data_IF_150858405674
#
_entry.id   IF_150858405674
#
_cell.length_a   1.000
_cell.length_b   1.000
_cell.length_c   1.000
_cell.angle_alpha   90.00
_cell.angle_beta   90.00
_cell.angle_gamma   90.00
#
_symmetry.space_group_name_H-M   'P 1'
#
loop_
_entity.id
_entity.type
_entity.pdbx_description
1 polymer ?
#
# COMPACT_ATOMS: atom_id res chain seq x y z
N UNK A 1 -13.87 8.20 -21.45
CA UNK A 1 -12.98 8.06 -22.53
C UNK A 1 -11.95 6.72 -22.52
N UNK A 2 -11.96 5.84 -23.36
CA UNK A 2 -11.04 4.91 -23.61
C UNK A 2 -8.89 5.24 -24.38
N UNK A 3 -8.51 4.03 -24.41
CA UNK A 3 -7.14 4.40 -25.03
C UNK A 3 -7.37 4.96 -26.01
N UNK A 4 -6.78 5.86 -26.15
CA UNK A 4 -7.18 6.79 -27.66
C UNK A 4 -7.42 8.45 -27.46
N UNK A 5 -7.53 8.73 -26.33
CA UNK A 5 -7.63 10.49 -25.93
C UNK A 5 -6.39 11.09 -25.43
N UNK A 6 -6.33 12.29 -26.18
CA UNK A 6 -4.84 13.68 -26.13
C UNK A 6 -5.50 14.13 -24.90
N UNK A 7 -6.63 14.28 -24.48
CA UNK A 7 -6.78 14.90 -23.36
C UNK A 7 -8.48 14.46 -21.99
N UNK A 8 -8.51 15.08 -21.75
CA UNK A 8 -9.31 14.96 -20.45
C UNK A 8 -9.63 16.09 -19.56
N UNK A 9 -10.96 16.51 -18.88
CA UNK A 9 -11.08 17.41 -17.81
C UNK A 9 -12.13 16.88 -17.30
N UNK A 10 -12.24 17.02 -15.75
CA UNK A 10 -13.15 17.07 -15.07
C UNK A 10 -13.46 18.16 -13.65
N UNK A 11 -14.37 18.70 -13.39
CA UNK A 11 -15.04 19.11 -12.02
C UNK A 11 -14.86 18.71 -10.85
N UNK A 12 -14.28 18.80 -9.98
CA UNK A 12 -14.71 18.35 -8.33
C UNK A 12 -15.20 19.72 -7.34
N UNK A 13 -15.70 19.74 -6.61
CA UNK A 13 -16.24 20.19 -5.32
C UNK A 13 -17.68 20.65 -5.44
N UNK A 14 -18.27 21.11 -4.50
CA UNK A 14 -19.65 22.55 -4.89
C UNK A 14 -19.84 23.70 -4.59
N UNK A 15 -20.41 24.23 -5.57
CA UNK A 15 -20.09 25.60 -5.00
C UNK A 15 -19.19 26.67 -5.59
N UNK A 16 -18.87 27.43 -5.02
CA UNK A 16 -17.84 28.00 -5.28
C UNK A 16 -16.62 27.37 -5.18
N UNK A 17 -16.33 26.41 -4.24
CA UNK A 17 -14.93 25.74 -3.83
C UNK A 17 -14.76 24.66 -5.35
N UNK A 18 -15.32 25.04 -6.54
CA UNK A 18 -15.30 24.01 -7.85
C UNK A 18 -13.91 23.95 -8.46
N UNK A 19 -13.08 23.05 -8.60
CA UNK A 19 -11.38 22.99 -8.78
C UNK A 19 -11.85 22.28 -10.38
N UNK A 20 -11.17 22.67 -11.56
CA UNK A 20 -10.99 21.65 -12.65
C UNK A 20 -9.76 21.27 -12.59
N UNK A 21 -9.51 19.82 -12.90
CA UNK A 21 -8.77 18.77 -13.40
C UNK A 21 -8.71 18.87 -14.70
N UNK A 22 -7.75 19.26 -15.31
CA UNK A 22 -7.45 18.62 -16.57
C UNK A 22 -6.38 17.76 -17.42
N UNK A 23 -5.93 17.06 -18.02
CA UNK A 23 -5.22 16.34 -18.27
C UNK A 23 -5.01 16.20 -19.77
N UNK A 24 -3.72 16.47 -20.09
CA UNK A 24 -3.46 16.86 -21.93
C UNK A 24 -2.34 16.08 -21.83
N UNK A 25 -1.85 14.82 -23.04
CA UNK A 25 -1.43 14.14 -23.46
C UNK A 25 -0.38 14.59 -24.70
N UNK A 26 0.14 14.12 -25.54
CA UNK A 26 0.97 14.21 -26.86
C UNK A 26 0.01 13.35 -27.52
N UNK A 27 0.16 13.41 -28.85
CA UNK A 27 -0.52 12.99 -29.86
C UNK A 27 0.45 11.66 -29.92
N UNK A 28 1.45 11.26 -29.44
CA UNK A 28 2.83 10.04 -29.27
C UNK A 28 1.90 9.12 -28.45
N UNK A 29 2.08 9.60 -27.00
CA UNK A 29 2.03 9.21 -25.84
C UNK A 29 0.25 8.79 -24.98
N UNK A 30 -0.28 9.98 -25.51
CA UNK A 30 -2.11 10.31 -25.29
C UNK A 30 -2.37 10.02 -23.64
N UNK A 31 -3.12 10.31 -22.85
CA UNK A 31 -2.91 10.53 -21.72
C UNK A 31 -3.24 9.22 -20.80
N UNK A 32 -3.15 9.23 -19.55
CA UNK A 32 -2.46 8.08 -18.73
C UNK A 32 -4.04 7.17 -18.76
N UNK A 33 -3.92 5.90 -18.79
CA UNK A 33 -4.96 5.28 -18.03
C UNK A 33 -4.71 3.75 -18.20
N UNK A 34 -5.84 2.95 -17.09
CA UNK A 34 -5.14 1.79 -16.44
C UNK A 34 -4.25 1.59 -15.80
N UNK A 35 -3.06 1.16 -16.47
CA UNK A 35 -2.04 0.46 -15.70
C UNK A 35 -0.75 1.74 -15.44
N UNK A 36 -1.49 2.60 -16.09
CA UNK A 36 0.04 3.50 -15.98
C UNK A 36 -0.59 4.16 -14.03
N UNK A 37 -2.16 4.04 -13.93
CA UNK A 37 -2.26 4.78 -12.44
C UNK A 37 -1.52 3.76 -11.40
N UNK A 38 -1.23 2.54 -11.31
CA UNK A 38 -0.76 1.44 -10.74
C UNK A 38 0.53 1.88 -10.96
N UNK A 39 1.14 2.43 -11.61
CA UNK A 39 2.64 2.40 -11.96
C UNK A 39 2.68 3.70 -11.14
N UNK A 40 2.21 4.68 -11.63
CA UNK A 40 2.35 5.66 -10.32
C UNK A 40 2.22 5.31 -9.00
N UNK A 41 1.42 5.26 -8.70
CA UNK A 41 1.14 5.00 -7.31
C UNK A 41 2.23 4.13 -6.40
N UNK A 42 3.04 3.25 -7.34
CA UNK A 42 4.32 2.71 -7.07
C UNK A 42 5.11 3.35 -6.93
N UNK A 43 5.62 3.97 -7.68
CA UNK A 43 6.06 5.49 -7.66
C UNK A 43 6.45 6.05 -6.11
N UNK A 44 4.72 6.59 -5.94
CA UNK A 44 4.75 7.37 -4.42
C UNK A 44 4.97 6.89 -3.54
N UNK A 45 4.62 5.28 -3.85
CA UNK A 45 4.74 4.50 -2.44
C UNK A 45 6.44 4.17 -2.51
N UNK A 46 7.08 4.33 -3.24
CA UNK A 46 8.45 3.79 -3.68
C UNK A 46 9.22 5.05 -2.63
N UNK A 47 8.82 6.44 -3.25
CA UNK A 47 9.08 7.93 -2.55
C UNK A 47 9.01 7.58 -0.95
N UNK A 48 7.82 7.21 -0.73
CA UNK A 48 7.78 6.95 1.18
C UNK A 48 8.25 6.23 1.82
N UNK A 49 8.51 5.07 0.69
CA UNK A 49 9.15 4.00 1.33
C UNK A 49 10.62 4.24 1.66
N UNK A 50 11.45 4.94 0.79
CA UNK A 50 12.67 5.48 1.07
C UNK A 50 12.54 6.80 2.17
N UNK A 51 11.26 7.21 2.31
CA UNK A 51 11.08 8.25 3.01
C UNK A 51 11.13 9.42 2.64
N UNK A 52 10.90 10.00 1.59
CA UNK A 52 10.65 11.05 0.74
C UNK A 52 12.00 12.13 0.40
N UNK A 53 13.15 10.91 -0.51
CA UNK A 53 14.74 11.48 -0.56
C UNK A 53 14.63 13.21 -1.14
N UNK A 54 15.30 13.84 -0.70
CA UNK A 54 15.77 15.42 -1.04
C UNK A 54 15.78 15.50 -2.21
N UNK A 55 16.65 15.07 -3.22
CA UNK A 55 16.53 14.37 -4.27
C UNK A 55 15.10 14.81 -5.26
N UNK A 56 14.34 14.25 -4.55
CA UNK A 56 13.13 13.68 -5.39
C UNK A 56 12.98 12.47 -6.08
N UNK A 57 14.04 11.77 -5.77
CA UNK A 57 14.13 10.54 -6.95
C UNK A 57 14.06 9.15 -6.39
N UNK A 58 13.46 8.44 -6.67
CA UNK A 58 13.55 6.92 -6.87
C UNK A 58 13.76 6.17 -7.63
N UNK A 59 15.11 5.62 -7.12
CA UNK A 59 16.21 4.44 -7.71
C UNK A 59 15.58 3.03 -7.12
N UNK A 60 15.60 2.43 -8.03
CA UNK A 60 15.12 0.67 -8.27
C UNK A 60 15.33 -0.09 -9.67
N UNK A 61 15.35 -1.05 -9.83
CA UNK A 61 15.24 -2.02 -10.82
C UNK A 61 13.60 -2.05 -11.48
N UNK A 62 13.19 -2.32 -12.58
CA UNK A 62 11.96 -2.48 -13.12
C UNK A 62 11.17 -3.58 -11.87
N UNK A 63 11.83 -4.71 -11.72
CA UNK A 63 11.35 -5.32 -10.86
C UNK A 63 10.42 -4.55 -9.36
N UNK A 64 10.94 -3.84 -8.82
CA UNK A 64 10.65 -3.06 -7.60
C UNK A 64 9.58 -2.11 -7.70
N UNK A 65 9.70 -1.21 -9.25
CA UNK A 65 8.31 -0.49 -9.58
C UNK A 65 7.67 -1.66 -10.20
N UNK A 66 7.11 -2.33 -10.44
CA UNK A 66 6.32 -3.47 -10.73
C UNK A 66 5.45 -3.96 -9.30
N UNK A 67 6.16 -4.36 -8.22
CA UNK A 67 5.97 -4.90 -7.00
C UNK A 67 5.16 -3.68 -6.33
N UNK A 68 6.16 -2.79 -6.07
CA UNK A 68 5.35 -1.53 -5.87
C UNK A 68 4.49 -0.87 -5.98
N UNK A 69 3.69 -1.17 -7.43
CA UNK A 69 2.92 -0.94 -8.18
C UNK A 69 1.86 -2.06 -7.81
N UNK A 70 2.12 -3.33 -7.03
CA UNK A 70 1.06 -4.26 -6.78
C UNK A 70 1.09 -4.91 -8.88
N UNK A 71 1.93 -5.05 -9.54
CA UNK A 71 1.87 -5.39 -10.47
C UNK A 71 3.03 -6.63 -10.77
N UNK A 72 2.54 -8.29 -11.38
CA UNK A 72 3.68 -8.86 -11.73
C UNK A 72 4.79 -8.22 -12.41
N UNK A 73 5.74 -9.29 -12.32
CA UNK A 73 7.48 -9.24 -12.94
C UNK A 73 7.47 -10.04 -14.46
N UNK A 74 6.21 -10.40 -15.10
CA UNK A 74 6.51 -10.95 -16.26
C UNK A 74 6.95 -9.86 -17.51
N UNK A 75 7.10 -10.33 -18.43
CA UNK A 75 7.98 -9.39 -19.20
C UNK A 75 6.70 -8.71 -19.92
N UNK A 76 5.59 -9.03 -19.93
CA UNK A 76 4.45 -8.36 -20.10
C UNK A 76 4.40 -6.52 -19.66
N UNK A 77 4.41 -6.81 -18.37
CA UNK A 77 4.42 -5.66 -17.70
C UNK A 77 6.07 -5.19 -17.79
N UNK A 78 6.82 -5.49 -17.46
CA UNK A 78 7.88 -4.91 -18.17
C UNK A 78 8.10 -4.24 -19.30
N UNK A 79 7.11 -4.35 -19.98
CA UNK A 79 7.23 -3.36 -21.39
C UNK A 79 6.14 -2.35 -20.87
N UNK A 80 5.00 -2.96 -19.96
CA UNK A 80 4.26 -1.91 -20.00
C UNK A 80 4.60 -0.44 -19.14
N UNK A 81 5.57 -1.09 -18.11
CA UNK A 81 5.99 0.12 -17.46
C UNK A 81 7.08 1.31 -18.30
N UNK A 82 7.60 0.80 -19.01
CA UNK A 82 8.37 1.67 -20.07
C UNK A 82 7.25 2.49 -20.61
N UNK A 83 6.46 2.13 -21.42
CA UNK A 83 5.37 2.94 -21.76
C UNK A 83 4.26 3.61 -21.04
N UNK A 84 4.33 3.01 -19.68
CA UNK A 84 4.11 4.01 -18.53
C UNK A 84 4.44 5.36 -18.13
N UNK A 85 5.77 4.84 -18.32
CA UNK A 85 6.76 5.89 -18.10
C UNK A 85 6.97 6.95 -18.39
N UNK A 86 6.95 6.45 -19.78
CA UNK A 86 7.31 7.29 -20.82
C UNK A 86 5.74 8.13 -21.00
N UNK A 87 4.46 7.79 -21.07
CA UNK A 87 2.88 8.44 -20.68
C UNK A 87 3.34 9.40 -19.64
N UNK A 88 3.51 9.11 -18.41
CA UNK A 88 3.68 9.66 -17.48
C UNK A 88 4.49 11.21 -16.97
N UNK A 89 5.88 10.91 -17.79
CA UNK A 89 6.35 12.03 -18.44
C UNK A 89 6.29 13.24 -19.47
N UNK A 90 5.28 12.49 -20.44
CA UNK A 90 5.13 13.33 -21.51
C UNK A 90 3.35 13.92 -21.09
N UNK A 91 2.98 14.00 -20.19
CA UNK A 91 1.18 13.78 -19.39
C UNK A 91 1.23 15.79 -18.70
N UNK A 92 0.76 16.79 -19.07
CA UNK A 92 0.49 17.56 -18.28
C UNK A 92 -0.71 17.57 -17.59
N UNK A 93 -0.38 17.75 -16.17
CA UNK A 93 -1.98 18.38 -15.59
C UNK A 93 -2.14 19.79 -15.06
N UNK A 94 -3.39 20.18 -15.23
CA UNK A 94 -3.22 21.50 -15.05
C UNK A 94 -4.71 21.45 -14.32
N UNK A 95 -4.33 21.75 -12.96
CA UNK A 95 -5.37 22.16 -12.16
C UNK A 95 -5.81 23.48 -11.47
N UNK A 96 -6.91 23.89 -11.87
CA UNK A 96 -7.29 25.33 -11.73
C UNK A 96 -8.43 25.63 -10.70
N UNK A 97 -8.14 26.40 -9.95
CA UNK A 97 -8.94 26.71 -8.51
C UNK A 97 -8.18 26.09 -6.89
N UNK A 98 -8.01 24.85 -7.47
CA UNK A 98 -7.45 23.85 -6.22
C UNK A 98 -6.79 24.38 -5.18
N UNK A 99 -6.38 25.68 -5.68
CA UNK A 99 -5.14 26.47 -4.14
C UNK A 99 -5.96 27.89 -4.32
N UNK A 100 -6.49 28.37 -3.12
CA UNK A 100 -6.46 29.33 -2.57
C UNK A 100 -5.80 30.15 -1.62
N UNK A 101 -5.46 31.22 -1.71
CA UNK A 101 -4.58 31.83 -0.63
C UNK A 101 -5.45 32.72 0.04
N UNK A 102 -7.01 32.78 0.17
CA UNK A 102 -7.79 33.57 0.61
C UNK A 102 -8.15 35.18 -0.21
N UNK A 103 -7.53 35.29 -1.22
CA UNK A 103 -7.34 36.21 -2.64
C UNK A 103 -7.54 36.16 -3.63
N UNK A 104 -6.60 34.87 -3.96
CA UNK A 104 -6.34 34.74 -5.23
C UNK A 104 -6.55 33.34 -5.41
N UNK A 105 -6.98 32.69 -6.38
CA UNK A 105 -7.16 31.38 -6.85
C UNK A 105 -6.23 31.34 -7.67
N UNK A 106 -4.78 30.34 -7.52
CA UNK A 106 -3.77 29.96 -8.31
C UNK A 106 -4.21 28.50 -9.48
N UNK A 107 -3.94 28.45 -10.59
CA UNK A 107 -3.70 27.34 -11.47
C UNK A 107 -2.44 26.90 -11.17
N UNK A 108 -2.19 25.72 -11.05
CA UNK A 108 -0.72 24.42 -11.12
C UNK A 108 -0.77 23.84 -12.58
N UNK A 109 0.16 23.84 -12.92
CA UNK A 109 0.41 22.87 -14.47
C UNK A 109 1.80 22.35 -13.64
N UNK A 110 1.96 20.70 -13.91
CA UNK A 110 2.34 19.98 -13.77
C UNK A 110 2.68 18.87 -14.45
N UNK A 111 3.47 18.15 -14.38
CA UNK A 111 3.55 16.40 -14.78
C UNK A 111 3.88 15.68 -13.89
N UNK A 112 3.27 14.23 -13.90
CA UNK A 112 3.51 13.24 -12.76
C UNK A 112 5.32 12.86 -12.77
N UNK A 113 6.04 12.69 -13.80
CA UNK A 113 7.21 12.73 -13.69
C UNK A 113 8.08 13.77 -14.00
N UNK A 114 9.15 14.71 -13.38
CA UNK A 114 9.94 15.41 -13.57
C UNK A 114 10.88 15.03 -14.77
N UNK A 115 11.99 14.03 -14.59
CA UNK A 115 12.85 13.06 -15.17
C UNK A 115 13.05 11.60 -15.26
N UNK A 116 13.36 11.18 -16.27
CA UNK A 116 13.85 10.17 -16.38
C UNK A 116 14.78 9.78 -16.58
N UNK A 117 15.66 8.82 -15.82
CA UNK A 117 16.89 8.08 -15.92
C UNK A 117 16.86 6.17 -16.29
N UNK A 118 17.62 5.96 -17.40
CA UNK A 118 17.53 4.62 -17.76
C UNK A 118 19.50 4.31 -17.59
N UNK A 119 19.67 3.27 -16.50
CA UNK A 119 21.33 2.74 -16.89
C UNK A 119 21.22 1.20 -17.60
N UNK A 120 21.24 1.59 -18.55
CA UNK A 120 21.38 0.44 -19.09
C UNK A 120 22.90 -0.19 -19.62
N UNK A 121 23.08 -1.55 -19.84
CA UNK A 121 24.58 -2.35 -19.92
C UNK A 121 24.42 -2.26 -21.47
N UNK A 122 23.92 -1.75 -22.18
CA UNK A 122 24.13 -1.09 -23.92
C UNK A 122 24.14 -0.08 -24.23
N UNK A 123 24.84 0.43 -25.28
CA UNK A 123 24.27 1.49 -25.70
C UNK A 123 22.81 1.40 -26.27
N UNK A 124 22.18 1.73 -26.23
CA UNK A 124 20.45 1.62 -27.03
C UNK A 124 18.98 1.78 -26.07
N UNK A 125 19.22 1.72 -24.64
CA UNK A 125 17.77 2.12 -24.00
C UNK A 125 16.91 1.02 -23.84
N UNK A 126 17.28 -0.38 -23.91
CA UNK A 126 16.88 -1.66 -23.71
C UNK A 126 17.12 -1.67 -22.44
N UNK A 127 16.11 -1.95 -21.47
CA UNK A 127 15.97 -2.46 -20.20
C UNK A 127 15.71 -3.83 -20.20
N UNK A 128 16.87 -4.65 -19.15
CA UNK A 128 17.61 -5.57 -19.21
C UNK A 128 16.83 -5.83 -17.38
N UNK A 129 17.16 -7.06 -16.91
CA UNK A 129 17.13 -7.48 -15.32
C UNK A 129 17.73 -6.15 -14.45
N UNK A 130 19.17 -5.83 -14.78
CA UNK A 130 20.42 -5.19 -14.23
C UNK A 130 20.35 -3.63 -14.56
N UNK A 131 19.61 -3.26 -15.04
CA UNK A 131 19.26 -1.81 -15.55
C UNK A 131 18.80 -1.04 -14.25
N UNK A 132 19.26 0.36 -14.05
CA UNK A 132 18.53 1.03 -13.27
C UNK A 132 17.83 1.82 -13.71
N UNK A 133 16.71 2.17 -13.06
CA UNK A 133 15.77 3.18 -13.26
C UNK A 133 15.54 3.94 -12.08
N UNK A 134 16.26 5.35 -12.64
CA UNK A 134 15.55 6.47 -11.70
C UNK A 134 14.43 7.74 -11.93
N UNK A 135 13.71 7.94 -11.63
CA UNK A 135 12.63 8.59 -11.62
C UNK A 135 12.56 9.89 -10.62
N UNK A 136 12.82 11.07 -11.61
CA UNK A 136 12.66 12.33 -10.01
C UNK A 136 10.92 12.93 -10.01
N UNK A 137 10.34 12.59 -9.25
CA UNK A 137 9.29 13.43 -9.17
C UNK A 137 9.70 15.04 -8.59
N UNK A 138 8.39 15.49 -9.45
CA UNK A 138 8.02 16.97 -9.66
C UNK A 138 8.40 17.64 -8.24
N UNK A 139 8.54 19.11 -8.04
CA UNK A 139 8.86 19.55 -6.28
C UNK A 139 7.50 19.58 -5.65
N UNK A 140 6.22 19.98 -6.60
CA UNK A 140 5.26 20.06 -5.67
C UNK A 140 4.49 18.56 -5.60
N UNK A 141 4.61 17.57 -6.40
CA UNK A 141 4.28 16.23 -6.00
C UNK A 141 5.62 15.94 -4.78
N UNK A 142 6.82 16.43 -4.75
CA UNK A 142 7.20 15.94 -3.44
C UNK A 142 7.35 16.38 -2.38
N UNK A 143 7.07 17.49 -2.26
CA UNK A 143 6.56 18.72 -1.25
C UNK A 143 5.27 18.18 -0.61
N UNK A 144 4.21 17.89 -1.82
CA UNK A 144 2.69 17.51 -1.06
C UNK A 144 2.99 16.24 -0.21
N UNK A 145 3.63 15.54 -0.85
CA UNK A 145 3.95 13.57 -0.03
C UNK A 145 4.57 14.14 0.99
N UNK A 146 5.43 14.86 1.08
CA UNK A 146 6.55 15.34 2.81
C UNK A 146 5.24 15.93 3.50
N UNK A 147 4.34 16.45 2.97
CA UNK A 147 3.47 17.38 3.89
C UNK A 147 2.05 16.23 4.22
N UNK A 148 2.47 15.29 3.95
CA UNK A 148 1.55 13.98 4.44
C UNK A 148 0.07 14.28 3.62
N UNK A 149 0.20 14.60 2.44
CA UNK A 149 -0.88 15.31 1.20
C UNK A 149 -0.54 13.39 0.38
N UNK A 150 -0.56 12.42 0.77
CA UNK A 150 -0.80 11.16 -0.34
C UNK A 150 -1.93 10.14 0.93
N UNK A 151 -2.90 9.93 0.47
CA UNK A 151 -3.89 9.01 1.18
C UNK A 151 -3.07 7.51 0.42
N UNK A 152 -2.49 6.42 1.61
CA UNK A 152 -1.95 5.54 1.51
C UNK A 152 -3.41 4.99 0.52
N UNK A 153 -3.02 3.95 -0.65
CA UNK A 153 -3.86 2.73 -1.09
C UNK A 153 -3.37 1.52 -0.66
N UNK A 154 -4.26 0.75 0.32
CA UNK A 154 -4.50 -0.90 0.36
C UNK A 154 -3.74 -1.29 -0.69
N UNK A 155 -2.20 -1.92 -0.80
CA UNK A 155 -1.40 -2.55 -1.62
C UNK A 155 -1.90 -4.04 -1.40
N UNK A 156 -2.53 -4.41 -0.61
CA UNK A 156 -2.53 -5.76 -0.32
C UNK A 156 -4.20 -5.96 -1.15
N UNK A 157 -5.16 -5.12 -0.79
CA UNK A 157 -6.50 -5.01 -1.68
C UNK A 157 -6.02 -4.74 -3.23
N UNK A 158 -5.01 -4.00 -3.85
CA UNK A 158 -4.48 -3.96 -5.33
C UNK A 158 -4.02 -4.84 -5.47
N UNK A 159 -3.54 -5.66 -4.76
CA UNK A 159 -2.76 -7.20 -5.05
C UNK A 159 -3.62 -8.17 -5.26
N UNK A 160 -4.78 -8.41 -4.34
CA UNK A 160 -5.57 -9.03 -5.09
C UNK A 160 -6.43 -8.60 -5.83
N UNK A 161 -6.86 -8.04 -6.41
CA UNK A 161 -7.37 -7.31 -7.82
C UNK A 161 -6.83 -7.65 -9.19
N UNK A 162 -7.23 -8.89 -10.34
CA UNK A 162 -6.76 -8.81 -10.80
C UNK A 162 -7.10 -8.43 -12.14
N UNK A 163 -8.48 -7.83 -12.54
CA UNK A 163 -9.10 -6.74 -13.40
C UNK A 163 -8.30 -5.39 -12.94
N UNK A 164 -8.01 -4.67 -14.77
CA UNK A 164 -7.58 -3.63 -14.26
C UNK A 164 -8.93 -2.10 -13.84
N UNK A 165 -10.45 -3.32 -14.37
CA UNK A 165 -11.50 -2.24 -13.94
C UNK A 165 -11.56 -2.22 -12.86
N UNK A 166 -11.91 -3.40 -12.11
CA UNK A 166 -11.38 -3.53 -10.40
C UNK A 166 -10.81 -2.79 -9.85
N UNK A 167 -9.40 -2.40 -9.87
CA UNK A 167 -8.56 -1.80 -9.74
C UNK A 167 -8.88 0.26 -9.80
N UNK A 168 -9.08 0.29 -11.10
CA UNK A 168 -9.92 1.36 -11.26
C UNK A 168 -10.98 1.74 -10.84
N UNK A 169 -11.90 1.21 -10.24
CA UNK A 169 -13.04 0.89 -9.54
C UNK A 169 -12.91 0.93 -7.44
N UNK A 170 -11.76 0.02 -7.58
CA UNK A 170 -11.28 0.27 -6.23
C UNK A 170 -10.91 1.82 -5.45
N UNK A 171 -9.96 2.36 -6.50
CA UNK A 171 -8.86 3.66 -6.29
C UNK A 171 -10.29 4.09 -6.08
N UNK A 172 -11.37 4.55 -7.36
CA UNK A 172 -12.57 5.67 -7.24
C UNK A 172 -13.61 5.37 -5.69
N UNK A 173 -13.23 4.51 -5.61
CA UNK A 173 -14.76 4.34 -4.65
C UNK A 173 -14.13 4.44 -2.83
N UNK A 174 -12.52 4.04 -2.85
CA UNK A 174 -11.88 4.40 -1.92
C UNK A 174 -11.55 5.73 -1.77
N UNK A 175 -11.31 6.46 -2.60
CA UNK A 175 -11.15 8.36 -3.03
C UNK A 175 -12.30 8.55 -2.45
N UNK A 176 -13.43 8.09 -2.82
CA UNK A 176 -14.95 8.67 -1.91
C UNK A 176 -14.86 8.11 -0.24
N UNK A 177 -14.60 6.93 -0.08
CA UNK A 177 -14.61 6.77 1.39
C UNK A 177 -14.35 7.74 2.23
N UNK A 178 -13.39 8.47 1.90
CA UNK A 178 -12.63 9.16 3.26
C UNK A 178 -12.95 10.56 3.01
N UNK A 179 -12.91 11.59 4.12
CA UNK A 179 -13.30 12.46 4.21
C UNK A 179 -11.97 13.05 4.11
N UNK A 180 -11.72 14.33 3.82
CA UNK A 180 -9.92 14.94 3.58
C UNK A 180 -9.96 16.22 4.13
N UNK A 181 -11.62 16.68 5.29
CA UNK A 181 -11.38 17.50 6.42
C UNK A 181 -11.42 16.86 7.95
N UNK A 182 -12.05 15.06 7.33
CA UNK A 182 -11.58 14.48 8.68
C UNK A 182 -11.06 13.23 8.38
N UNK A 183 -9.85 12.78 8.31
CA UNK A 183 -9.16 11.72 7.77
C UNK A 183 -9.01 10.57 8.49
N UNK A 184 -9.63 10.49 9.79
CA UNK A 184 -10.08 9.44 10.46
C UNK A 184 -11.23 8.59 10.14
N UNK A 185 -12.51 9.64 10.04
CA UNK A 185 -13.87 9.62 9.16
C UNK A 185 -13.70 8.20 7.98
N UNK A 186 -14.32 7.29 7.86
CA UNK A 186 -14.38 6.65 6.57
C UNK A 186 -16.21 6.21 6.61
N UNK A 187 -16.59 6.19 5.65
CA UNK A 187 -17.79 5.97 4.87
C UNK A 187 -18.11 4.75 5.02
N UNK A 188 -18.86 3.98 5.96
CA UNK A 188 -19.70 2.63 5.56
C UNK A 188 -20.48 1.76 4.74
N UNK A 189 -21.55 2.94 4.05
CA UNK A 189 -21.78 2.69 3.03
C UNK A 189 -21.77 4.10 2.06
N UNK A 190 -22.17 4.16 0.58
CA UNK A 190 -22.04 4.81 -0.46
C UNK A 190 -22.83 4.56 -1.30
N UNK A 191 -23.93 5.63 -1.94
CA UNK A 191 -25.15 5.82 -2.60
C UNK A 191 -24.55 6.79 -3.98
N UNK A 192 -24.78 6.14 -4.66
CA UNK A 192 -24.38 7.29 -6.45
C UNK A 192 -25.48 6.59 -7.44
N UNK A 193 -25.83 7.79 -8.31
CA UNK A 193 -26.36 7.20 -9.83
C UNK A 193 -25.64 6.63 -10.30
N UNK A 194 -25.74 5.96 -11.44
CA UNK A 194 -25.20 4.88 -12.34
C UNK A 194 -24.85 5.43 -13.78
N UNK A 195 -25.00 6.48 -14.00
CA UNK A 195 -24.71 6.73 -15.02
C UNK A 195 -23.78 7.61 -14.64
N UNK A 196 -23.80 8.73 -13.78
CA UNK A 196 -22.49 9.79 -13.24
C UNK A 196 -21.30 8.37 -12.66
N UNK A 197 -22.14 7.44 -12.40
CA UNK A 197 -21.02 6.67 -11.92
C UNK A 197 -20.34 5.70 -13.30
N UNK A 198 -20.93 5.75 -13.92
CA UNK A 198 -20.33 5.18 -15.14
C UNK A 198 -19.44 6.54 -15.67
N UNK A 199 -19.73 7.84 -15.70
CA UNK A 199 -19.00 8.76 -16.23
C UNK A 199 -17.66 8.96 -15.76
N UNK A 200 -17.37 8.68 -14.38
CA UNK A 200 -16.33 8.67 -13.64
C UNK A 200 -15.19 7.56 -13.88
N UNK A 201 -16.13 6.50 -13.87
CA UNK A 201 -15.53 5.05 -13.62
C UNK A 201 -15.28 4.96 -15.56
N UNK A 202 -15.11 6.81 -16.52
CA UNK A 202 -14.94 6.71 -18.02
C UNK A 202 -15.01 5.69 -19.15
N UNK A 203 -16.51 4.89 -18.62
CA UNK A 203 -17.09 4.13 -19.62
C UNK A 203 -17.65 4.74 -20.83
N UNK A 204 -17.22 4.00 -21.94
CA UNK A 204 -17.40 4.62 -23.20
C UNK A 204 -19.43 4.87 -23.22
N UNK A 205 -20.02 3.67 -22.77
CA UNK A 205 -21.13 3.36 -23.46
C UNK A 205 -22.04 4.05 -21.78
N UNK A 206 -22.84 4.68 -21.85
CA UNK A 206 -23.23 4.84 -20.53
C UNK A 206 -24.65 4.34 -20.59
N UNK A 207 -25.01 3.41 -21.50
CA UNK A 207 -25.77 2.86 -21.49
C UNK A 207 -26.52 1.73 -19.82
N UNK A 208 -27.19 1.90 -18.74
CA UNK A 208 -27.17 1.22 -17.85
C UNK A 208 -27.07 -0.53 -17.89
N UNK A 209 -26.82 -0.95 -18.40
CA UNK A 209 -26.98 -2.23 -19.09
C UNK A 209 -25.34 -2.60 -19.07
N UNK A 210 -25.24 -1.75 -20.03
CA UNK A 210 -23.44 -1.65 -19.99
C UNK A 210 -22.53 -1.33 -19.26
N UNK A 211 -22.99 0.02 -18.50
CA UNK A 211 -22.49 -0.09 -17.03
C UNK A 211 -22.08 -0.72 -16.21
N UNK A 212 -23.81 -1.23 -15.93
CA UNK A 212 -23.74 -2.69 -15.25
C UNK A 212 -22.58 -4.40 -15.76
N UNK A 213 -22.68 -3.99 -16.84
CA UNK A 213 -22.00 -5.25 -17.67
C UNK A 213 -20.37 -4.95 -17.50
N UNK A 214 -19.84 -4.00 -17.57
CA UNK A 214 -18.39 -3.24 -16.98
C UNK A 214 -18.32 -3.35 -15.87
N UNK A 215 -19.15 -3.15 -14.34
CA UNK A 215 -18.65 -3.03 -13.31
C UNK A 215 -18.89 -4.59 -12.43
N UNK A 216 -19.92 -5.01 -12.66
CA UNK A 216 -20.50 -6.18 -12.31
C UNK A 216 -19.10 -7.17 -12.18
N UNK A 217 -18.35 -7.38 -13.05
CA UNK A 217 -17.16 -8.62 -12.86
C UNK A 217 -15.58 -7.44 -11.79
N UNK A 218 -16.02 -6.17 -11.93
CA UNK A 218 -15.22 -5.61 -10.48
C UNK A 218 -15.83 -5.21 -9.55
N UNK A 219 -17.20 -5.58 -9.33
CA UNK A 219 -17.72 -5.43 -8.16
C UNK A 219 -17.69 -7.17 -7.61
N UNK A 220 -17.31 -8.35 -8.18
CA UNK A 220 -17.35 -9.31 -8.04
C UNK A 220 -15.71 -9.81 -7.45
N UNK A 221 -14.92 -8.77 -7.92
CA UNK A 221 -13.24 -8.81 -7.26
C UNK A 221 -13.17 -8.33 -5.59
N UNK A 222 -14.15 -6.94 -6.26
CA UNK A 222 -14.12 -6.25 -4.73
C UNK A 222 -15.09 -6.93 -3.62
N UNK A 223 -15.47 -7.64 -3.77
CA UNK A 223 -16.32 -8.77 -2.82
C UNK A 223 -15.59 -9.92 -2.29
N UNK A 224 -15.10 -10.30 -3.27
CA UNK A 224 -13.85 -11.83 -3.05
C UNK A 224 -12.44 -11.31 -2.20
N UNK A 225 -12.59 -9.83 -2.65
CA UNK A 225 -11.04 -9.36 -1.50
C UNK A 225 -11.41 -8.61 -0.63
N UNK A 226 -12.63 -9.07 0.06
CA UNK A 226 -13.33 -8.19 1.34
C UNK A 226 -13.01 -7.08 1.24
N UNK A 227 -13.21 -5.82 0.28
CA UNK A 227 -13.26 -4.49 0.23
C UNK A 227 -14.69 -4.16 0.27
N UNK A 228 -15.26 -5.04 -0.15
CA UNK A 228 -17.33 -4.66 0.05
C UNK A 228 -17.68 -5.49 0.70
N UNK A 229 -18.79 -5.26 1.57
CA UNK A 229 -19.86 -6.79 2.19
C UNK A 229 -20.57 -6.71 0.99
N UNK A 230 -21.50 -5.47 0.12
CA UNK A 230 -22.51 -5.41 -0.23
C UNK A 230 -22.23 -4.50 -1.17
N UNK A 231 -22.94 -5.49 -2.69
CA UNK A 231 -23.54 -3.87 -3.44
C UNK A 231 -24.80 -4.65 -4.07
N UNK A 232 -25.60 -3.22 -3.96
CA UNK A 232 -27.03 -3.31 -4.48
C UNK A 232 -27.51 -2.61 -5.73
N UNK A 233 -28.26 -2.65 -6.91
CA UNK A 233 -28.72 -1.47 -7.72
C UNK A 233 -30.36 -1.34 -7.07
N UNK A 234 -30.31 -0.13 -7.26
CA UNK A 234 -32.11 0.17 -6.82
C UNK A 234 -32.51 1.09 -8.43
N UNK A 235 -33.74 1.48 -7.96
CA UNK A 235 -34.36 2.23 -9.68
C UNK A 235 -34.49 1.33 -10.88
N UNK A 236 -34.83 1.52 -11.86
CA UNK A 236 -34.98 1.82 -12.90
C UNK A 236 -34.33 2.80 -14.49
N UNK A 237 -34.18 2.24 -15.49
CA UNK A 237 -33.69 3.10 -16.63
C UNK A 237 -32.67 3.73 -16.33
N UNK A 238 -32.56 4.76 -16.99
CA UNK A 238 -31.50 5.80 -16.66
C UNK A 238 -31.37 6.61 -14.84
N UNK A 239 -32.31 6.39 -14.36
CA UNK A 239 -32.83 6.95 -12.81
C UNK A 239 -31.87 5.51 -11.97
N UNK A 240 -31.54 4.90 -12.50
CA UNK A 240 -30.54 3.62 -11.34
C UNK A 240 -29.34 4.38 -10.61
N UNK A 241 -29.27 4.13 -9.18
CA UNK A 241 -28.33 4.00 -8.31
C UNK A 241 -27.60 2.79 -7.97
N UNK A 242 -26.70 3.03 -7.71
CA UNK A 242 -25.68 1.74 -6.92
C UNK A 242 -25.34 2.23 -5.58
N UNK A 243 -25.48 1.26 -4.62
CA UNK A 243 -25.34 1.55 -3.62
C UNK A 243 -24.26 0.42 -2.91
N UNK A 244 -23.44 0.95 -1.75
CA UNK A 244 -22.25 -0.12 -1.79
C UNK A 244 -22.03 0.30 -0.07
N UNK A 245 -22.03 -1.39 -0.02
CA UNK A 245 -21.78 -1.39 1.60
C UNK A 245 -20.19 -1.57 1.82
N UNK A 246 -19.55 -1.13 2.44
CA UNK A 246 -18.00 -1.30 2.31
C UNK A 246 -17.93 -2.43 3.61
N UNK A 247 -16.89 -3.56 3.11
CA UNK A 247 -16.73 -4.38 4.25
C UNK A 247 -16.25 -3.50 5.68
N UNK A 248 -17.08 -3.79 7.11
CA UNK A 248 -16.49 -3.10 7.90
C UNK A 248 -14.83 -3.57 8.58
N UNK A 249 -14.16 -2.91 8.27
CA UNK A 249 -12.96 -3.79 8.77
C UNK A 249 -13.19 -4.55 9.96
N UNK A 250 -12.78 -5.50 9.89
CA UNK A 250 -13.37 -6.80 10.89
C UNK A 250 -11.62 -7.14 12.04
N UNK A 251 -12.19 -5.79 12.77
CA UNK A 251 -11.38 -5.67 14.16
C UNK A 251 -12.05 -6.13 14.92
N UNK A 252 -11.42 -7.46 15.03
CA UNK A 252 -12.12 -7.96 16.15
C UNK A 252 -12.07 -9.47 16.01
N UNK A 253 -11.63 -10.41 15.02
CA UNK A 253 -11.04 -11.79 15.16
C UNK A 253 -9.62 -11.73 15.79
N UNK A 254 -9.57 -11.76 17.09
CA UNK A 254 -8.61 -11.41 17.86
C UNK A 254 -7.22 -11.83 17.07
N UNK A 255 -6.18 -10.58 17.07
CA UNK A 255 -4.80 -10.71 15.68
C UNK A 255 -4.06 -11.14 16.13
N UNK A 256 -3.61 -11.31 17.33
CA UNK A 256 -3.27 -12.24 18.14
C UNK A 256 -2.97 -13.42 18.39
N UNK A 257 -4.13 -14.12 18.20
CA UNK A 257 -4.45 -15.16 17.96
C UNK A 257 -4.37 -15.91 16.49
N UNK A 258 -4.92 -14.84 15.29
CA UNK A 258 -4.42 -15.46 14.15
C UNK A 258 -3.43 -15.30 14.10
N UNK A 259 -2.42 -14.44 14.29
CA UNK A 259 -0.69 -14.33 13.84
C UNK A 259 -0.07 -15.38 14.85
N UNK A 260 -0.44 -15.61 15.80
CA UNK A 260 0.03 -17.11 16.36
C UNK A 260 0.05 -18.48 15.67
N UNK A 261 -1.81 -18.59 15.55
CA UNK A 261 -1.59 -19.82 14.59
C UNK A 261 -1.06 -19.51 13.09
N UNK A 262 -0.56 -18.33 12.40
CA UNK A 262 -0.16 -18.38 10.71
C UNK A 262 0.95 -18.48 11.47
N UNK A 263 1.58 -17.78 12.65
CA UNK A 263 3.37 -18.20 12.74
C UNK A 263 3.69 -19.70 13.42
N UNK A 264 2.58 -20.65 13.55
CA UNK A 264 2.50 -22.43 13.49
C UNK A 264 2.95 -22.87 11.78
N UNK A 265 2.24 -21.86 10.81
CA UNK A 265 2.27 -22.38 9.70
C UNK A 265 1.11 -22.41 9.42
N UNK A 266 0.34 -22.09 10.03
CA UNK A 266 -1.19 -22.45 9.36
C UNK A 266 -1.75 -21.27 8.45
N UNK A 267 -2.67 -21.43 6.82
CA UNK A 267 -2.38 -20.70 6.31
C UNK A 267 -4.02 -19.66 6.74
N UNK A 268 -3.25 -18.82 6.76
CA UNK A 268 -4.87 -17.28 7.46
C UNK A 268 -6.49 -18.26 7.27
N UNK A 269 -6.41 -18.64 6.09
CA UNK A 269 -7.85 -18.95 5.92
C UNK A 269 -8.56 -20.43 6.84
N UNK A 270 -7.15 -21.32 6.64
CA UNK A 270 -7.47 -22.61 7.59
C UNK A 270 -7.98 -21.67 9.53
N UNK A 271 -7.08 -21.20 9.37
CA UNK A 271 -7.32 -19.85 10.70
C UNK A 271 -8.54 -19.57 11.50
N UNK A 272 -8.79 -18.48 10.15
CA UNK A 272 -10.15 -17.89 10.51
C UNK A 272 -11.19 -19.35 10.62
N UNK A 273 -11.42 -20.31 9.70
CA UNK A 273 -12.34 -21.37 10.02
C UNK A 273 -12.61 -22.10 11.13
N UNK A 274 -11.21 -22.05 11.52
CA UNK A 274 -10.69 -22.57 12.95
C UNK A 274 -11.48 -21.92 13.73
N UNK A 275 -11.14 -20.50 14.34
CA UNK A 275 -12.10 -19.41 14.72
C UNK A 275 -13.63 -19.59 14.80
N UNK A 276 -13.70 -19.20 13.38
CA UNK A 276 -14.92 -19.57 13.77
C UNK A 276 -15.89 -20.49 13.52
N UNK A 277 -15.53 -22.30 13.46
CA UNK A 277 -15.82 -23.15 13.83
C UNK A 277 -16.09 -23.78 15.31
N UNK A 278 -14.89 -23.39 16.29
CA UNK A 278 -14.48 -23.55 17.57
C UNK A 278 -14.48 -22.78 18.55
N UNK A 279 -14.73 -21.87 18.04
CA UNK A 279 -14.42 -20.25 18.75
C UNK A 279 -13.60 -20.17 19.16
N UNK A 280 -12.97 -18.53 19.18
CA UNK A 280 -11.72 -18.00 19.60
C UNK A 280 -11.27 -18.24 20.73
N UNK A 281 -11.94 -18.54 22.05
CA UNK A 281 -11.35 -18.71 23.15
C UNK A 281 -10.72 -20.24 23.25
N UNK A 282 -11.46 -21.03 22.51
CA UNK A 282 -11.25 -22.53 22.83
C UNK A 282 -10.06 -22.50 21.85
N UNK A 283 -10.00 -21.92 20.96
CA UNK A 283 -8.61 -21.89 19.83
C UNK A 283 -7.67 -21.54 20.59
N UNK A 284 -8.05 -20.29 21.96
CA UNK A 284 -6.68 -19.65 22.10
C UNK A 284 -5.90 -21.06 23.44
N UNK A 285 -7.12 -21.67 24.20
CA UNK A 285 -6.64 -22.44 25.36
C UNK A 285 -6.05 -23.72 24.62
N UNK A 286 -6.45 -23.97 23.29
CA UNK A 286 -6.03 -25.00 22.75
C UNK A 286 -4.80 -24.64 22.12
N UNK A 287 -4.46 -23.59 21.44
CA UNK A 287 -3.05 -23.36 21.43
C UNK A 287 -2.00 -23.41 22.14
N UNK A 288 -2.35 -22.86 23.43
CA UNK A 288 -1.65 -22.42 24.93
C UNK A 288 -1.32 -23.95 25.33
N UNK A 289 -2.38 -24.64 25.33
CA UNK A 289 -1.79 -26.51 25.32
C UNK A 289 -0.81 -26.81 24.42
N UNK A 290 -1.31 -26.72 23.56
CA UNK A 290 -0.29 -27.44 22.20
C UNK A 290 1.13 -26.91 22.46
N UNK A 291 1.18 -25.56 22.65
CA UNK A 291 2.60 -24.70 22.54
C UNK A 291 3.05 -25.37 24.35
N UNK A 292 2.47 -25.20 25.02
CA UNK A 292 3.21 -25.75 26.77
C UNK A 292 3.85 -27.23 26.17
N UNK A 293 3.24 -28.19 25.56
CA UNK A 293 3.35 -29.92 25.38
C UNK A 293 4.78 -29.87 24.52
N UNK A 294 4.78 -28.68 23.49
CA UNK A 294 6.32 -28.81 22.53
C UNK A 294 7.20 -28.36 23.30
N UNK A 295 6.97 -27.33 24.09
CA UNK A 295 8.11 -25.75 25.07
C UNK A 295 9.53 -27.14 25.29
N UNK A 296 10.26 -26.87 24.51
CA UNK A 296 11.94 -27.64 24.85
C UNK A 296 11.84 -28.67 23.69
N UNK A 297 11.08 -29.13 22.82
CA UNK A 297 10.97 -30.26 21.90
C UNK A 297 11.64 -29.45 20.79
N UNK A 298 11.76 -30.34 19.38
CA UNK A 298 11.58 -29.98 18.02
C UNK A 298 10.05 -29.76 17.46
N UNK A 299 10.09 -28.56 17.11
CA UNK A 299 8.54 -28.10 16.61
C UNK A 299 8.04 -28.71 15.53
N UNK A 300 6.98 -29.43 15.50
CA UNK A 300 6.37 -30.14 14.72
C UNK A 300 5.85 -29.20 13.64
N UNK A 301 4.94 -29.69 12.13
CA UNK A 301 4.59 -29.08 11.44
C UNK A 301 2.89 -28.55 11.20
N UNK A 302 2.47 -28.03 10.89
CA UNK A 302 1.47 -27.01 10.83
C UNK A 302 0.50 -28.24 11.01
N UNK A 303 0.20 -28.87 10.08
CA UNK A 303 -1.07 -30.00 10.13
C UNK A 303 -1.00 -30.35 11.78
N UNK A 304 -0.25 -29.94 12.54
CA UNK A 304 -0.21 -31.12 13.70
C UNK A 304 -0.63 -30.37 14.79
N UNK A 305 -0.76 -28.90 14.53
CA UNK A 305 -1.61 -28.02 15.64
C UNK A 305 -2.93 -27.81 15.13
N UNK A 306 -3.22 -27.90 13.69
CA UNK A 306 -5.32 -28.32 12.97
C UNK A 306 -5.57 -29.23 13.74
N UNK A 307 -4.22 -30.64 13.64
CA UNK A 307 -5.13 -32.13 14.11
C UNK A 307 -5.55 -31.47 15.85
N UNK A 308 -4.51 -30.95 16.57
CA UNK A 308 -5.20 -31.03 17.94
C UNK A 308 -5.47 -29.67 18.29
N UNK A 309 -5.66 -28.95 17.71
CA UNK A 309 -6.72 -27.95 18.03
C UNK A 309 -8.20 -28.58 17.24
N UNK A 310 -8.20 -29.55 16.43
CA UNK A 310 -9.74 -29.84 16.38
C UNK A 310 -10.02 -31.60 17.25
N UNK A 311 -9.05 -32.19 17.87
CA UNK A 311 -8.66 -33.04 18.66
C UNK A 311 -7.78 -33.69 19.56
N UNK A 312 -7.95 -32.19 20.91
CA UNK A 312 -7.01 -32.46 21.65
C UNK A 312 -7.01 -33.75 22.61
N UNK A 313 -7.78 -34.58 22.97
CA UNK A 313 -7.99 -35.54 23.93
C UNK A 313 -7.08 -37.02 23.31
N UNK A 314 -6.62 -36.84 22.09
CA UNK A 314 -5.92 -37.72 21.17
C UNK A 314 -4.17 -37.46 21.82
N UNK A 315 -3.95 -36.18 22.33
CA UNK A 315 -2.71 -36.16 22.50
C UNK A 315 -2.26 -35.98 24.01
N UNK A 316 -2.73 -36.68 24.87
CA UNK A 316 -2.18 -35.90 26.10
C UNK A 316 -1.42 -36.98 27.30
N UNK A 317 -0.35 -36.86 27.35
CA UNK A 317 0.80 -37.62 28.42
C UNK A 317 0.62 -36.89 29.09
N UNK A 318 1.14 -37.81 30.46
CA UNK A 318 1.89 -37.07 31.77
C UNK A 318 3.12 -37.20 32.48
N UNK A 319 3.82 -36.36 33.45
CA UNK A 319 4.53 -35.30 33.91
C UNK A 319 5.85 -35.73 33.96
N UNK A 320 7.29 -35.54 33.84
CA UNK A 320 8.19 -35.13 33.61
C UNK A 320 9.44 -34.07 33.66
N UNK A 321 10.27 -33.55 34.12
CA UNK A 321 11.13 -32.52 34.07
C UNK A 321 12.67 -32.32 33.41
N UNK A 322 12.41 -30.83 32.61
CA UNK A 322 13.55 -30.18 32.82
C UNK A 322 15.46 -30.12 32.73
N UNK A 323 16.03 -29.77 31.15
CA UNK A 323 16.99 -28.93 31.27
C UNK A 323 17.31 -28.05 29.81
N UNK A 324 18.21 -27.29 29.44
CA UNK A 324 19.30 -26.62 30.44
C UNK A 324 19.64 -24.81 29.95
N UNK A 325 20.91 -24.74 29.46
CA UNK A 325 21.40 -23.35 28.96
C UNK A 325 22.35 -23.68 27.83
N UNK A 326 23.04 -22.81 27.35
CA UNK A 326 24.05 -21.63 26.90
C UNK A 326 24.15 -21.14 25.80
N UNK A 327 24.65 -19.78 25.57
CA UNK A 327 25.09 -18.53 24.72
C UNK A 327 26.62 -18.26 24.42
N UNK A 328 26.67 -17.18 23.29
CA UNK A 328 27.79 -16.61 22.63
C UNK A 328 27.48 -15.28 22.34
N UNK A 329 28.31 -14.31 21.62
CA UNK A 329 28.04 -13.09 20.91
C UNK A 329 29.44 -12.65 20.20
N UNK A 330 29.93 -12.04 19.19
CA UNK A 330 30.15 -12.07 18.16
C UNK A 330 31.73 -11.04 17.88
N UNK A 331 32.27 -10.93 16.97
CA UNK A 331 33.56 -9.61 16.81
C UNK A 331 33.05 -9.11 15.49
N UNK A 332 33.92 -7.69 14.95
CA UNK A 332 33.60 -6.97 14.21
C UNK A 332 34.94 -6.73 13.19
N UNK A 333 34.64 -5.86 12.08
CA UNK A 333 35.54 -4.86 11.05
C UNK A 333 35.06 -4.81 10.21
N UNK A 334 35.93 -3.79 8.81
CA UNK A 334 35.62 -2.21 9.21
C UNK A 334 36.21 -1.90 8.17
N UNK A 335 35.73 -0.47 7.40
CA UNK A 335 35.63 0.14 6.21
C UNK A 335 36.92 0.66 5.72
N UNK A 336 37.12 1.18 4.31
CA UNK A 336 38.04 2.50 3.72
C UNK A 336 37.56 3.28 3.68
N UNK A 337 38.29 4.42 2.97
CA UNK A 337 38.01 6.00 2.93
C UNK A 337 37.58 5.94 1.17
N UNK A 338 36.18 7.70 1.77
CA UNK A 338 35.91 8.49 0.45
C UNK A 338 36.93 9.12 -0.21
N UNK A 339 36.67 9.14 -1.69
CA UNK A 339 37.32 10.18 -2.21
C UNK A 339 35.97 11.74 -2.35
N UNK A 340 36.38 12.62 -1.72
CA UNK A 340 35.34 14.14 -1.59
C UNK A 340 34.56 13.99 -3.08
N UNK A 341 33.48 13.64 -3.07
CA UNK A 341 32.37 13.84 -4.03
C UNK A 341 31.44 15.25 -3.94
N UNK A 342 30.65 16.11 -4.42
CA UNK A 342 30.03 17.15 -4.28
C UNK A 342 28.90 16.52 -3.46
N UNK A 343 28.39 17.05 -2.17
CA UNK A 343 27.54 16.59 -1.42
C UNK A 343 26.14 16.02 -1.89
N UNK A 344 25.92 14.76 -2.01
CA UNK A 344 24.55 14.09 -2.30
C UNK A 344 23.59 14.85 -1.10
N UNK A 345 22.69 15.23 -2.38
CA UNK A 345 21.36 15.83 -1.61
C UNK A 345 20.53 14.88 -0.64
N UNK A 346 20.83 13.45 -1.00
CA UNK A 346 20.17 12.61 -0.04
C UNK A 346 21.29 12.18 0.88
N UNK A 347 22.30 12.00 0.68
CA UNK A 347 23.25 12.27 2.46
C UNK A 347 23.38 13.16 2.99
N UNK A 348 23.35 14.88 2.57
CA UNK A 348 22.99 15.77 3.43
C UNK A 348 21.57 15.54 4.16
N UNK A 349 20.23 14.97 3.43
CA UNK A 349 19.21 14.74 4.14
C UNK A 349 19.10 13.49 5.20
N UNK A 350 19.97 12.76 4.74
CA UNK A 350 20.27 11.84 6.02
C UNK A 350 20.98 11.75 7.27
N UNK A 351 21.79 12.99 6.35
CA UNK A 351 22.70 13.97 7.94
C UNK A 351 21.55 14.49 8.75
N UNK A 352 20.84 15.30 7.97
CA UNK A 352 20.31 15.91 8.59
C UNK A 352 18.70 15.29 9.31
N UNK A 353 18.37 14.27 8.81
CA UNK A 353 17.95 13.46 9.31
C UNK A 353 17.89 13.12 10.61
N UNK A 354 19.15 12.60 10.60
CA UNK A 354 19.91 11.82 12.04
C UNK A 354 19.82 13.45 13.00
N UNK A 355 19.89 14.30 12.69
CA UNK A 355 20.31 15.93 13.82
C UNK A 355 18.93 16.16 14.07
N UNK A 356 17.77 15.56 13.57
CA UNK A 356 16.18 15.82 13.88
C UNK A 356 15.94 15.30 15.42
N UNK A 357 15.29 16.03 15.89
CA UNK A 357 14.71 15.58 17.37
C UNK A 357 14.14 14.31 17.50
N UNK A 358 14.23 13.60 18.40
CA UNK A 358 13.77 12.37 18.50
C UNK A 358 11.87 12.47 18.20
N UNK A 359 11.41 12.83 18.62
CA UNK A 359 9.58 13.47 18.16
C UNK A 359 9.69 13.43 16.70
N UNK A 360 10.39 14.43 16.03
CA UNK A 360 10.23 14.52 14.29
C UNK A 360 10.63 14.02 13.79
N UNK A 361 11.91 12.88 14.06
CA UNK A 361 12.47 11.23 13.43
C UNK A 361 11.05 10.54 13.35
N UNK A 362 10.93 10.06 14.90
CA UNK A 362 9.09 9.67 14.99
C UNK A 362 8.29 9.75 14.35
N UNK A 363 8.06 10.92 13.74
CA UNK A 363 7.04 11.61 13.20
C UNK A 363 6.80 11.69 11.69
N UNK A 364 8.31 11.63 11.23
CA UNK A 364 8.66 11.12 9.64
C UNK A 364 8.83 9.74 9.99
N UNK A 365 9.00 9.33 10.56
CA UNK A 365 8.81 7.67 10.47
C UNK A 365 7.67 7.40 9.97
N UNK A 366 6.44 7.25 10.99
CA UNK A 366 4.99 7.10 11.47
C UNK A 366 4.62 7.49 10.10
N UNK A 367 5.08 8.41 9.34
CA UNK A 367 4.10 9.63 8.17
C UNK A 367 4.35 8.29 7.12
N UNK A 368 5.88 8.18 6.68
CA UNK A 368 6.59 7.10 5.68
C UNK A 368 5.96 5.61 5.90
N UNK A 369 6.05 5.10 6.96
CA UNK A 369 5.52 3.90 7.31
C UNK A 369 3.46 3.73 6.95
N UNK A 370 2.85 4.91 6.96
CA UNK A 370 1.59 4.84 7.08
C UNK A 370 1.44 4.86 5.82
N UNK A 371 2.36 5.20 4.53
CA UNK A 371 1.96 5.40 3.32
C UNK A 371 2.16 3.63 2.49
N UNK A 372 3.11 2.73 3.61
CA UNK A 372 3.12 1.91 2.71
C UNK A 372 2.71 0.45 3.49
N UNK A 373 2.85 0.70 5.14
CA UNK A 373 1.60 -0.64 5.41
C UNK A 373 0.38 -0.31 5.55
N UNK A 374 -0.47 1.03 5.31
CA UNK A 374 -1.79 1.77 5.63
C UNK A 374 -2.27 0.62 6.33
N UNK A 375 -3.31 0.02 6.12
CA UNK A 375 -4.41 -0.62 6.70
C UNK A 375 -4.13 -2.14 8.04
N UNK A 376 -2.22 -2.76 7.36
CA UNK A 376 -1.71 -3.45 7.66
C UNK A 376 -1.59 -3.42 9.30
N UNK A 377 -1.23 -2.44 9.78
CA UNK A 377 -1.17 -1.65 11.17
C UNK A 377 -2.56 -0.65 11.82
N UNK A 378 -2.84 -0.95 12.72
CA UNK A 378 -3.80 -0.41 13.18
C UNK A 378 -3.43 0.94 13.63
N UNK A 379 -4.93 2.23 13.80
CA UNK A 379 -4.17 3.48 14.42
C UNK A 379 -3.47 3.60 16.00
N UNK A 380 -3.73 1.91 16.79
CA UNK A 380 -3.00 1.69 18.26
C UNK A 380 -1.56 1.63 17.90
N UNK A 381 -1.29 1.04 16.94
CA UNK A 381 0.03 0.42 16.66
C UNK A 381 0.77 1.37 15.65
N UNK A 382 0.01 2.13 15.08
CA UNK A 382 0.87 3.17 14.50
C UNK A 382 1.15 4.59 15.46
N UNK A 383 0.11 4.95 17.04
CA UNK A 383 0.45 5.31 17.71
C UNK A 383 1.62 4.86 19.04
N UNK A 384 1.70 3.69 19.00
CA UNK A 384 2.72 2.79 19.64
C UNK A 384 4.08 2.94 19.25
N UNK A 385 3.77 2.78 18.16
CA UNK A 385 4.77 2.80 17.25
C UNK A 385 6.08 4.52 17.55
N UNK A 386 4.97 5.97 17.17
CA UNK A 386 5.59 7.00 17.77
C UNK A 386 6.30 7.06 18.95
N UNK A 387 5.62 6.48 20.09
CA UNK A 387 5.84 6.59 21.34
C UNK A 387 7.26 5.63 21.58
N UNK A 388 7.41 4.19 20.91
CA UNK A 388 8.62 3.79 20.91
C UNK A 388 9.64 4.08 20.15
N UNK A 389 9.69 4.95 18.95
CA UNK A 389 10.58 5.80 18.38
C UNK A 389 11.27 6.96 19.21
N UNK A 390 10.15 7.57 19.57
CA UNK A 390 10.69 8.80 20.33
C UNK A 390 11.49 8.62 21.52
N UNK A 391 11.23 6.98 22.20
CA UNK A 391 12.31 7.28 23.57
C UNK A 391 13.53 6.46 22.93
N UNK A 392 13.69 6.07 21.62
CA UNK A 392 14.64 5.47 20.83
C UNK A 392 14.93 3.57 20.97
N UNK A 393 14.11 3.57 21.30
CA UNK A 393 13.39 1.92 21.63
C UNK A 393 13.50 1.12 20.20
N UNK A 394 13.58 2.10 18.90
CA UNK A 394 13.74 1.15 17.40
C UNK A 394 14.73 2.26 17.12
N UNK A 395 15.04 1.69 15.95
CA UNK A 395 15.80 2.43 14.88
C UNK A 395 14.18 2.63 13.77
N UNK A 396 14.71 3.90 13.66
CA UNK A 396 13.86 4.78 12.42
C UNK A 396 14.79 4.56 11.38
N UNK A 397 15.84 4.82 11.32
CA UNK A 397 16.56 4.48 9.90
C UNK A 397 16.33 3.11 9.22
N UNK A 398 16.56 2.13 10.14
CA UNK A 398 16.60 0.77 10.18
C UNK A 398 14.99 0.42 9.64
N UNK A 399 13.52 0.65 9.93
CA UNK A 399 12.29 0.91 10.17
C UNK A 399 12.68 0.90 8.72
N UNK A 400 12.98 2.05 8.28
CA UNK A 400 12.45 3.10 6.40
C UNK A 400 13.46 1.85 6.00
N UNK A 401 14.22 1.60 5.74
CA UNK A 401 15.11 0.66 4.53
C UNK A 401 14.14 -0.56 4.82
N UNK A 402 13.47 -1.08 5.80
CA UNK A 402 12.57 -2.60 6.05
C UNK A 402 11.60 -1.78 5.40
N UNK A 403 11.12 -1.52 5.57
CA UNK A 403 9.59 -1.22 4.73
C UNK A 403 9.42 -0.98 3.11
N UNK A 404 10.74 -0.32 2.67
CA UNK A 404 11.35 0.36 1.23
C UNK A 404 11.58 -1.07 1.08
N UNK A 405 12.55 -2.42 1.63
CA UNK A 405 12.56 -3.40 1.16
C UNK A 405 11.23 -4.33 1.18
N UNK A 406 10.53 -4.35 2.13
CA UNK A 406 9.32 -5.18 1.98
C UNK A 406 8.14 -4.63 0.83
N UNK A 407 8.09 -3.69 0.60
CA UNK A 407 7.29 -3.17 -0.90
C UNK A 407 8.02 -3.50 -2.02
N UNK A 408 9.55 -3.46 -2.00
CA UNK A 408 10.13 -4.24 -3.62
C UNK A 408 10.00 -5.70 -3.45
N UNK A 409 10.10 -6.55 -2.56
CA UNK A 409 9.95 -8.13 -2.34
C UNK A 409 8.48 -8.84 -2.33
N UNK A 410 7.38 -7.76 -2.01
CA UNK A 410 5.69 -8.01 -1.72
C UNK A 410 5.97 -8.39 -0.78
N UNK A 411 6.79 -8.28 0.54
CA UNK A 411 6.33 -9.20 1.81
C UNK A 411 6.01 -8.11 3.02
N UNK A 412 5.34 -7.11 2.52
CA UNK A 412 4.64 -5.65 3.36
C UNK A 412 3.73 -6.17 4.67
N UNK A 413 2.91 -7.70 4.31
CA UNK A 413 2.03 -8.29 5.40
C UNK A 413 3.04 -9.12 6.54
N UNK A 414 3.85 -9.78 5.88
CA UNK A 414 4.80 -10.31 6.44
C UNK A 414 5.97 -9.04 7.99
N UNK A 415 6.35 -7.95 7.17
CA UNK A 415 7.01 -7.02 7.86
C UNK A 415 6.71 -6.24 8.62
N UNK A 416 4.86 -5.70 8.52
CA UNK A 416 4.23 -4.96 9.28
C UNK A 416 3.73 -6.26 10.42
N UNK A 417 2.95 -7.47 10.44
CA UNK A 417 2.94 -8.44 11.05
C UNK A 417 4.18 -8.78 12.09
N UNK A 418 5.22 -8.84 11.63
CA UNK A 418 6.62 -8.78 12.76
C UNK A 418 6.91 -7.34 13.24
N UNK A 419 6.71 -6.70 12.59
CA UNK A 419 6.42 -5.39 13.57
C UNK A 419 5.26 -4.92 14.59
N UNK A 420 4.39 -5.29 14.55
CA UNK A 420 3.12 -5.36 14.93
C UNK A 420 3.41 -6.06 16.15
N UNK A 421 3.85 -7.48 16.24
CA UNK A 421 4.86 -8.29 17.29
C UNK A 421 5.85 -7.69 18.05
N UNK A 422 6.69 -7.10 17.28
CA UNK A 422 7.43 -6.08 18.20
C UNK A 422 7.34 -4.79 19.12
N UNK A 423 6.22 -4.44 18.50
CA UNK A 423 5.78 -3.30 19.35
C UNK A 423 4.83 -4.30 20.81
N UNK A 424 4.36 -4.87 20.97
CA UNK A 424 3.45 -5.49 21.05
C UNK A 424 4.26 -5.84 22.60
N UNK A 425 5.81 -6.23 22.33
CA UNK A 425 6.87 -6.47 23.52
C UNK A 425 7.29 -5.33 24.50
N UNK A 426 6.89 -3.79 23.82
CA UNK A 426 7.18 -2.59 24.38
C UNK A 426 5.75 -2.48 25.57
N UNK A 427 5.88 -2.59 26.56
CA UNK A 427 4.75 -2.32 27.31
C UNK A 427 4.84 -1.45 28.53
#
# INVERSE_FOLDING_TARGET
MGAGSTAWEDEYGEGDERMSVKCIGTAQYLVPFGVDNDVIIGILCLFAAQGFPASNAVTGTANHFLRASGLDTSGRYHKNLHESLMRLSHTNFHIERGWHDGKRYRTVIFRHLHEIMFDTAQSGGTLDQDSTITVVLPPIIAESLRRGFLKPLSSGVLGELSQPTARALYRLLDGHRHNLTAPDERLQEFTVGLVDWGRKARILNLSPDKIRRVLDPAHEELLKAHYLASVTYHGRGQGQSVHYVFERDVVALDPLLLSRLTGRGIAPKVARGLMESIGVDAVRERLDEVERLIAGKKVPGPGFFVSFIRSPDDYRPRPSPAQGQAAARPKAARQPRLLEVEPDPDQAARERFANLSPTERAQETVRSLKVVYDSRLDAEAYRKLGEVLEVGALDAAALRAEAARALTTGTCDNQAARLQVQLANFT
#
